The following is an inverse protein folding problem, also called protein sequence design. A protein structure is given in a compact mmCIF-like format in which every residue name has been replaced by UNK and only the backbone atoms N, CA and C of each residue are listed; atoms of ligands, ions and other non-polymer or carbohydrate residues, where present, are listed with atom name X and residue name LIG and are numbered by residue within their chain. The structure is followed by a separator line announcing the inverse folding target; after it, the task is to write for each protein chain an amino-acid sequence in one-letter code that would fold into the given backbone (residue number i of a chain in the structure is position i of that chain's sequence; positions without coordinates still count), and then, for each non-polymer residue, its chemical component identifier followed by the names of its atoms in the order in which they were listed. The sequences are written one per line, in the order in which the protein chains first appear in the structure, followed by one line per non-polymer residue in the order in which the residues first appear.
data_IF_044680942586
#
_entry.id   IF_044680942586
#
_cell.length_a   1.000
_cell.length_b   1.000
_cell.length_c   1.000
_cell.angle_alpha   90.00
_cell.angle_beta   90.00
_cell.angle_gamma   90.00
#
_symmetry.space_group_name_H-M   'P 1'
#
loop_
_entity.id
_entity.type
_entity.pdbx_description
1 polymer ?
#
# COMPACT_ATOMS: atom_id res chain seq x y z
N UNK A 1 -18.44 -11.70 68.44
CA UNK A 1 -17.57 -11.06 67.95
C UNK A 1 -16.98 -10.58 66.16
N UNK A 2 -16.69 -9.39 66.09
CA UNK A 2 -17.12 -8.59 64.65
C UNK A 2 -16.15 -9.45 63.85
N UNK A 3 -17.03 -9.14 62.23
CA UNK A 3 -16.42 -9.55 60.86
C UNK A 3 -15.01 -9.27 60.55
N UNK A 4 -14.23 -9.59 59.53
CA UNK A 4 -13.87 -8.73 58.56
C UNK A 4 -12.90 -9.07 57.84
N UNK A 5 -12.60 -9.92 56.49
CA UNK A 5 -11.64 -10.53 55.72
C UNK A 5 -10.65 -9.27 55.31
N UNK A 6 -9.02 -9.34 55.31
CA UNK A 6 -8.00 -8.36 54.90
C UNK A 6 -7.48 -9.31 53.47
N UNK A 7 -8.19 -8.42 52.69
CA UNK A 7 -6.99 -8.64 51.40
C UNK A 7 -6.87 -7.34 50.98
N UNK A 8 -5.29 -7.06 50.99
CA UNK A 8 -4.73 -6.37 50.00
C UNK A 8 -3.69 -6.42 49.91
N UNK A 9 -3.17 -6.35 48.01
CA UNK A 9 -2.51 -6.47 47.22
C UNK A 9 -1.69 -4.83 46.81
N UNK A 10 -0.41 -5.02 46.28
CA UNK A 10 0.54 -3.75 46.02
C UNK A 10 0.17 -3.00 45.17
N UNK A 11 0.94 -1.63 45.63
CA UNK A 11 1.01 -0.06 45.05
C UNK A 11 1.36 -0.51 43.15
N UNK A 12 1.44 0.98 42.75
CA UNK A 12 2.36 1.55 41.88
C UNK A 12 1.02 2.65 41.77
N UNK A 13 2.35 4.08 41.41
CA UNK A 13 2.67 5.19 41.74
C UNK A 13 1.26 6.47 40.54
N UNK A 14 0.53 7.01 40.97
CA UNK A 14 -0.20 8.01 40.16
C UNK A 14 -0.13 9.12 41.30
N UNK A 15 1.03 10.47 40.46
CA UNK A 15 0.74 11.87 40.91
C UNK A 15 -0.46 12.47 39.99
N UNK A 16 -1.47 12.49 40.55
CA UNK A 16 -2.92 13.33 40.12
C UNK A 16 -2.38 15.04 40.60
N UNK A 17 -2.75 15.64 39.46
CA UNK A 17 -2.63 17.35 39.90
C UNK A 17 -3.62 17.76 38.85
N UNK A 18 -4.93 17.69 39.26
CA UNK A 18 -6.06 18.23 38.66
C UNK A 18 -5.95 19.68 38.62
N UNK A 19 -6.11 20.72 37.66
CA UNK A 19 -6.90 21.51 37.20
C UNK A 19 -7.70 22.14 36.50
N UNK A 20 -8.91 22.39 36.63
CA UNK A 20 -10.21 22.45 35.09
C UNK A 20 -9.66 23.97 34.68
N UNK A 21 -10.04 24.19 33.96
CA UNK A 21 -10.59 25.24 33.03
C UNK A 21 -10.97 26.41 33.61
N UNK A 22 -10.65 27.54 33.39
CA UNK A 22 -11.72 28.73 33.53
C UNK A 22 -10.87 30.16 32.54
N UNK A 23 -12.18 30.17 32.06
CA UNK A 23 -12.52 30.61 30.03
C UNK A 23 -12.56 32.00 31.27
N UNK A 24 -11.81 32.89 31.62
CA UNK A 24 -12.07 34.49 31.80
C UNK A 24 -12.00 35.41 31.01
N UNK A 25 -13.19 36.17 30.23
CA UNK A 25 -13.03 37.13 29.68
C UNK A 25 -12.37 38.65 30.36
N UNK A 26 -11.27 38.86 30.28
CA UNK A 26 -10.75 40.28 31.24
C UNK A 26 -9.69 40.91 30.60
N UNK A 27 -9.22 42.04 30.57
CA UNK A 27 -8.12 42.74 30.02
C UNK A 27 -6.91 42.33 31.15
N UNK A 28 -6.18 41.81 30.38
CA UNK A 28 -4.64 41.83 31.38
C UNK A 28 -3.55 42.78 30.79
N UNK A 29 -3.42 43.70 31.50
CA UNK A 29 -2.09 44.80 31.54
C UNK A 29 -1.34 44.33 30.57
N UNK A 30 -0.76 45.50 30.00
CA UNK A 30 0.35 45.24 29.36
C UNK A 30 1.58 45.40 29.98
N UNK A 31 2.29 45.11 30.82
CA UNK A 31 3.27 45.34 30.97
C UNK A 31 4.36 44.05 31.34
N UNK A 32 5.31 44.08 30.64
CA UNK A 32 6.09 43.15 30.48
C UNK A 32 7.02 43.23 28.81
N UNK A 33 8.27 43.77 29.08
CA UNK A 33 8.97 43.83 28.60
C UNK A 33 9.62 42.70 27.90
N UNK A 34 9.38 41.86 26.66
CA UNK A 34 9.89 40.79 26.02
C UNK A 34 10.13 41.45 24.21
N UNK A 35 11.10 42.08 24.13
CA UNK A 35 11.45 42.27 22.83
C UNK A 35 12.30 41.01 22.40
N UNK A 36 12.94 40.22 23.17
CA UNK A 36 12.90 38.78 22.84
C UNK A 36 11.99 37.66 22.40
N UNK A 37 10.90 38.11 21.73
CA UNK A 37 9.89 37.38 21.20
C UNK A 37 10.66 37.35 19.59
N UNK A 38 10.73 38.26 19.14
CA UNK A 38 11.34 38.62 17.63
C UNK A 38 12.49 38.30 17.07
N UNK A 39 13.15 37.78 17.61
CA UNK A 39 14.44 36.75 17.58
C UNK A 39 14.44 35.78 17.53
N UNK A 40 13.83 35.12 18.07
CA UNK A 40 13.83 33.26 18.17
C UNK A 40 12.44 33.12 16.44
N UNK A 41 11.98 34.00 16.27
CA UNK A 41 11.27 33.76 15.22
C UNK A 41 12.14 34.21 13.78
N UNK A 42 13.03 34.72 14.14
CA UNK A 42 13.99 35.13 12.88
C UNK A 42 15.50 34.11 12.69
N UNK A 43 15.86 33.09 13.82
CA UNK A 43 16.45 32.44 13.93
C UNK A 43 15.62 31.20 13.21
N UNK A 44 14.46 30.33 13.79
CA UNK A 44 13.70 29.32 13.31
C UNK A 44 13.96 29.68 11.72
N UNK A 45 13.35 30.46 11.32
CA UNK A 45 12.96 30.98 9.87
C UNK A 45 14.10 30.89 9.17
N UNK A 46 15.42 31.10 9.31
CA UNK A 46 16.39 31.42 8.76
C UNK A 46 17.19 29.63 8.37
N UNK A 47 16.62 28.38 9.04
CA UNK A 47 17.16 27.34 9.54
C UNK A 47 16.54 26.45 7.91
N UNK A 48 17.50 26.38 7.24
CA UNK A 48 17.15 25.11 5.81
C UNK A 48 16.49 24.14 6.31
N UNK A 49 15.24 23.94 5.78
CA UNK A 49 14.30 23.12 6.23
C UNK A 49 14.81 21.66 5.44
N UNK A 50 15.00 20.58 6.82
CA UNK A 50 15.74 19.19 6.00
C UNK A 50 15.08 18.84 5.30
N UNK A 51 15.32 17.89 4.61
CA UNK A 51 14.61 17.28 3.38
C UNK A 51 13.39 16.82 4.16
N UNK A 52 12.31 16.62 3.58
CA UNK A 52 10.74 15.95 3.85
C UNK A 52 11.04 14.70 2.70
N UNK A 53 10.24 14.16 3.55
CA UNK A 53 9.94 12.42 2.10
C UNK A 53 8.28 12.86 2.11
N UNK A 54 7.80 13.21 0.70
CA UNK A 54 6.63 13.01 0.40
C UNK A 54 7.24 12.72 -1.09
N UNK A 55 5.72 12.10 -1.67
CA UNK A 55 5.51 12.03 -3.37
C UNK A 55 5.27 12.92 -3.98
N UNK A 56 6.17 13.34 -4.99
CA UNK A 56 5.18 14.31 -5.99
C UNK A 56 4.59 13.46 -7.42
N UNK A 57 3.19 14.25 -7.90
CA UNK A 57 3.10 13.27 -9.09
C UNK A 57 3.26 14.05 -10.46
N UNK A 58 3.65 13.33 -11.15
CA UNK A 58 3.98 13.97 -12.53
C UNK A 58 2.89 13.43 -13.56
N UNK A 59 2.46 14.46 -13.50
CA UNK A 59 0.71 14.81 -14.12
C UNK A 59 0.75 14.95 -15.79
N UNK A 60 2.24 14.88 -16.10
CA UNK A 60 2.33 14.75 -17.79
C UNK A 60 2.24 12.90 -18.03
N UNK A 61 2.35 12.32 -17.32
CA UNK A 61 1.88 10.37 -17.28
C UNK A 61 0.83 9.67 -16.23
N UNK A 62 0.52 10.74 -15.57
CA UNK A 62 -0.55 10.02 -14.67
C UNK A 62 -1.79 10.32 -15.33
N UNK A 63 -2.41 8.87 -15.54
CA UNK A 63 -3.96 8.88 -16.21
C UNK A 63 -5.08 8.88 -15.23
N UNK A 64 -4.91 8.97 -14.04
CA UNK A 64 -5.67 9.20 -12.96
C UNK A 64 -6.49 7.99 -12.88
N UNK A 65 -5.47 7.21 -13.15
CA UNK A 65 -6.42 5.50 -12.67
C UNK A 65 -6.57 5.16 -11.42
N UNK A 66 -6.26 5.95 -9.95
CA UNK A 66 -6.78 6.22 -8.29
C UNK A 66 -5.71 4.94 -7.71
N UNK A 67 -5.17 4.24 -8.29
CA UNK A 67 -4.78 3.21 -7.10
C UNK A 67 -3.59 3.59 -6.65
N UNK A 68 -2.90 4.70 -6.48
CA UNK A 68 -1.78 4.97 -5.72
C UNK A 68 -2.74 5.53 -4.25
N UNK A 69 -3.91 6.01 -4.92
CA UNK A 69 -5.27 6.19 -3.76
C UNK A 69 -5.84 5.20 -2.70
N UNK A 70 -5.94 4.32 -3.65
CA UNK A 70 -6.84 3.09 -3.13
C UNK A 70 -5.43 2.40 -2.25
N UNK A 71 -4.46 2.28 -2.86
CA UNK A 71 -2.94 1.43 -1.76
C UNK A 71 -2.49 2.47 -0.55
N UNK A 72 -2.61 3.54 -0.47
CA UNK A 72 -1.69 4.86 0.30
C UNK A 72 -2.56 4.59 1.46
N UNK A 73 -2.60 3.28 2.34
CA UNK A 73 -2.98 3.32 4.05
C UNK A 73 -2.95 4.64 4.74
N UNK A 74 -1.97 5.47 4.79
CA UNK A 74 -1.40 7.07 5.11
C UNK A 74 -2.09 7.98 4.91
N UNK A 75 -3.19 8.03 4.06
CA UNK A 75 -4.37 9.09 3.49
C UNK A 75 -3.77 10.77 3.00
N UNK A 76 -2.50 10.05 2.08
CA UNK A 76 -1.46 10.92 1.74
C UNK A 76 -2.10 11.92 0.35
N UNK A 77 -3.05 11.25 -0.04
CA UNK A 77 -3.58 11.21 -1.41
C UNK A 77 -5.18 11.79 -1.17
N UNK A 78 -5.83 12.62 -1.96
CA UNK A 78 -7.12 13.43 -1.69
C UNK A 78 -7.81 13.30 -3.96
N UNK A 79 -8.99 13.84 -3.32
CA UNK A 79 -9.33 13.86 -4.89
C UNK A 79 -10.11 15.69 -5.03
N UNK A 80 -9.79 15.74 -6.16
CA UNK A 80 -10.29 17.47 -6.18
C UNK A 80 -11.32 17.14 -7.12
N UNK A 81 -12.15 18.49 -7.09
CA UNK A 81 -13.57 18.79 -7.31
C UNK A 81 -13.75 18.32 -8.87
N UNK A 82 -12.55 18.44 -9.89
CA UNK A 82 -12.91 17.18 -11.21
C UNK A 82 -12.43 16.23 -11.43
N UNK A 83 -12.58 15.20 -10.02
CA UNK A 83 -11.67 13.96 -10.16
C UNK A 83 -10.61 13.57 -10.26
N UNK A 84 -9.79 14.48 -10.27
CA UNK A 84 -8.21 14.34 -10.23
C UNK A 84 -7.39 13.98 -9.02
N UNK A 85 -6.47 12.92 -8.86
CA UNK A 85 -5.81 12.95 -7.79
C UNK A 85 -4.94 13.89 -7.52
N UNK A 86 -4.97 14.53 -6.05
CA UNK A 86 -3.55 15.39 -5.80
C UNK A 86 -2.67 14.20 -4.54
N UNK A 87 -1.82 14.88 -3.82
CA UNK A 87 -1.56 15.14 -2.84
C UNK A 87 -2.13 15.81 -1.92
N UNK A 88 -2.68 15.30 -0.99
CA UNK A 88 -3.09 16.38 0.06
C UNK A 88 -2.77 16.55 1.52
N UNK A 89 -2.01 15.06 2.42
CA UNK A 89 -1.40 15.21 3.46
C UNK A 89 0.29 15.03 3.43
N UNK A 90 0.34 15.39 2.96
CA UNK A 90 2.24 15.33 2.32
C UNK A 90 3.42 14.98 3.38
N UNK A 91 2.78 15.20 5.15
CA UNK A 91 3.34 15.35 6.31
C UNK A 91 3.08 13.80 6.66
N UNK A 92 1.72 13.50 6.26
CA UNK A 92 1.85 11.74 6.79
C UNK A 92 2.44 10.95 6.22
N UNK A 93 3.01 11.02 4.91
CA UNK A 93 3.67 10.12 4.43
C UNK A 93 4.99 9.16 5.24
N UNK A 94 4.96 7.72 5.42
CA UNK A 94 5.63 7.13 5.93
C UNK A 94 6.64 7.48 5.37
N UNK A 95 7.88 7.83 6.11
CA UNK A 95 9.27 8.22 5.93
C UNK A 95 9.96 6.62 5.25
N UNK A 96 10.47 6.80 4.21
CA UNK A 96 11.23 5.71 3.41
C UNK A 96 10.11 4.79 2.73
N UNK A 97 9.19 4.98 2.83
CA UNK A 97 7.87 4.35 2.18
C UNK A 97 7.67 5.06 0.35
N UNK A 98 7.49 3.79 -0.64
CA UNK A 98 7.71 4.28 -2.36
C UNK A 98 6.64 3.62 -2.65
N UNK A 99 6.10 2.60 -2.02
CA UNK A 99 5.24 1.66 -2.44
C UNK A 99 3.82 1.87 -3.25
N UNK A 100 3.72 3.64 -3.40
CA UNK A 100 2.55 3.82 -4.43
C UNK A 100 3.18 4.65 -5.53
N UNK A 101 4.10 4.19 -5.55
CA UNK A 101 5.54 4.48 -7.28
C UNK A 101 5.39 3.40 -7.61
N UNK A 102 5.35 2.04 -7.17
CA UNK A 102 5.75 1.13 -7.70
C UNK A 102 4.08 0.26 -7.83
N UNK A 103 3.24 0.33 -7.38
CA UNK A 103 2.04 0.32 -7.97
C UNK A 103 1.36 0.80 -8.81
N UNK A 104 1.69 2.41 -9.04
CA UNK A 104 1.24 3.00 -10.22
C UNK A 104 2.05 2.67 -11.70
N UNK A 105 0.75 2.05 -12.59
CA UNK A 105 1.17 1.83 -13.53
C UNK A 105 2.26 2.87 -14.87
N UNK A 106 1.86 3.68 -14.96
CA UNK A 106 2.32 4.88 -15.64
C UNK A 106 3.60 5.43 -14.98
N UNK A 107 3.92 5.01 -13.32
CA UNK A 107 5.59 5.16 -12.95
C UNK A 107 5.28 6.83 -12.73
N UNK A 108 4.18 7.15 -12.35
CA UNK A 108 4.00 8.48 -12.56
C UNK A 108 4.02 9.37 -10.97
N UNK A 109 3.97 8.49 -9.81
CA UNK A 109 4.49 8.76 -8.73
C UNK A 109 6.06 8.77 -8.35
N UNK A 110 6.48 9.93 -7.68
CA UNK A 110 8.16 9.75 -7.82
C UNK A 110 8.25 10.05 -5.96
N UNK A 111 9.55 9.57 -5.78
CA UNK A 111 9.90 10.15 -4.50
C UNK A 111 11.50 10.85 -4.84
N UNK A 112 11.90 12.02 -5.18
CA UNK A 112 13.03 12.77 -5.32
C UNK A 112 14.26 11.76 -4.41
N UNK A 113 13.88 12.09 -3.10
CA UNK A 113 15.35 11.39 -2.28
C UNK A 113 15.30 10.16 -2.68
N UNK A 114 14.44 9.19 -3.09
CA UNK A 114 14.83 7.68 -3.44
C UNK A 114 16.19 7.40 -3.76
N UNK A 115 16.48 5.95 -3.71
CA UNK A 115 18.01 5.66 -3.76
C UNK A 115 17.87 4.79 -5.47
N UNK A 116 16.64 4.54 -5.72
CA UNK A 116 16.30 4.27 -6.89
C UNK A 116 16.17 5.18 -8.11
N UNK A 117 16.95 5.62 -9.14
CA UNK A 117 16.59 6.15 -9.95
C UNK A 117 15.05 6.49 -10.41
N UNK A 118 14.42 5.10 -10.52
CA UNK A 118 13.31 4.74 -11.45
C UNK A 118 12.33 5.61 -10.41
N UNK A 119 12.44 5.02 -9.37
CA UNK A 119 11.40 5.80 -8.44
C UNK A 119 11.82 7.01 -8.11
N UNK A 120 13.33 7.92 -8.06
CA UNK A 120 13.44 9.40 -8.11
C UNK A 120 13.18 10.02 -9.40
N UNK A 121 12.57 10.01 -10.58
CA UNK A 121 11.56 10.49 -11.68
C UNK A 121 12.28 10.33 -12.78
N UNK A 122 13.84 9.40 -12.97
CA UNK A 122 14.62 9.45 -13.87
C UNK A 122 12.83 8.94 -15.52
N UNK A 123 13.55 8.74 -16.40
CA UNK A 123 13.18 8.95 -17.67
C UNK A 123 12.60 7.58 -17.79
N UNK A 124 10.84 7.30 -18.02
CA UNK A 124 10.78 5.79 -18.28
C UNK A 124 11.66 5.14 -19.46
N UNK A 125 11.89 4.10 -18.86
CA UNK A 125 13.07 3.42 -19.96
C UNK A 125 14.31 2.92 -19.53
N UNK A 126 14.94 3.10 -18.03
CA UNK A 126 15.72 2.94 -17.46
C UNK A 126 15.08 1.05 -16.48
N UNK A 127 13.91 0.77 -16.23
CA UNK A 127 13.46 -0.19 -15.58
C UNK A 127 12.75 -1.39 -16.70
N UNK A 128 12.20 -0.81 -17.50
CA UNK A 128 10.95 -1.32 -18.22
C UNK A 128 11.43 -2.43 -19.16
N UNK A 129 12.42 -2.87 -19.23
CA UNK A 129 13.18 -3.79 -20.09
C UNK A 129 13.43 -5.20 -19.20
N UNK A 130 13.23 -4.93 -17.80
CA UNK A 130 13.86 -7.06 -16.87
C UNK A 130 12.11 -7.57 -16.70
N UNK A 131 11.30 -7.79 -17.95
CA UNK A 131 10.57 -8.79 -17.33
C UNK A 131 11.27 -9.58 -17.04
N UNK A 132 11.34 -9.91 -15.95
CA UNK A 132 12.12 -11.35 -15.32
C UNK A 132 10.54 -12.27 -15.28
N UNK A 133 10.70 -13.30 -16.29
CA UNK A 133 9.89 -14.11 -16.34
C UNK A 133 9.16 -14.89 -15.31
N UNK A 134 8.71 -14.59 -14.55
CA UNK A 134 8.20 -14.88 -13.04
C UNK A 134 8.39 -16.44 -13.29
N UNK A 135 7.32 -17.32 -14.34
CA UNK A 135 7.26 -18.32 -14.50
C UNK A 135 8.62 -19.09 -14.56
N UNK A 136 10.03 -18.49 -15.31
CA UNK A 136 10.76 -19.73 -15.39
C UNK A 136 11.69 -19.09 -13.67
N UNK A 137 11.30 -17.76 -12.75
CA UNK A 137 12.09 -17.60 -11.75
C UNK A 137 11.74 -18.86 -10.78
N UNK A 138 10.25 -19.04 -10.12
CA UNK A 138 9.94 -19.63 -9.59
C UNK A 138 9.20 -21.09 -9.82
N UNK A 139 10.58 -21.76 -10.73
CA UNK A 139 10.01 -22.91 -11.77
C UNK A 139 9.24 -23.45 -12.17
N UNK A 140 8.75 -22.82 -13.50
CA UNK A 140 7.40 -22.67 -14.28
C UNK A 140 8.23 -23.93 -15.27
N UNK A 141 7.91 -25.29 -14.81
CA UNK A 141 7.99 -25.89 -15.58
C UNK A 141 5.94 -26.48 -15.96
N UNK A 142 5.92 -27.30 -16.97
CA UNK A 142 4.30 -27.63 -16.96
C UNK A 142 3.87 -27.78 -15.91
N UNK A 143 2.56 -27.24 -15.39
CA UNK A 143 1.95 -26.75 -14.85
C UNK A 143 1.37 -28.16 -14.86
N UNK A 144 0.85 -29.43 -15.34
CA UNK A 144 0.49 -30.50 -15.66
C UNK A 144 1.34 -31.66 -15.05
N UNK A 145 2.73 -31.33 -15.39
CA UNK A 145 3.51 -32.01 -14.84
C UNK A 145 3.87 -31.99 -13.28
N UNK A 146 3.74 -30.51 -13.26
CA UNK A 146 4.02 -30.18 -11.51
C UNK A 146 2.65 -30.44 -10.84
N UNK A 147 1.85 -30.67 -11.53
CA UNK A 147 0.28 -31.14 -10.67
C UNK A 147 0.46 -32.55 -10.32
N UNK A 148 0.94 -33.19 -11.45
CA UNK A 148 0.94 -34.74 -11.58
C UNK A 148 1.63 -35.27 -10.18
N UNK A 149 2.90 -34.53 -10.29
CA UNK A 149 4.05 -35.05 -9.06
C UNK A 149 3.23 -34.27 -8.04
N UNK A 150 2.77 -33.44 -7.74
CA UNK A 150 2.19 -33.12 -6.04
C UNK A 150 1.25 -34.26 -6.15
N UNK A 151 0.13 -34.50 -6.67
CA UNK A 151 -0.62 -35.25 -6.67
C UNK A 151 -0.04 -36.84 -6.60
N UNK A 152 0.76 -37.14 -7.20
CA UNK A 152 1.22 -38.98 -7.16
C UNK A 152 2.15 -38.82 -5.70
N UNK A 153 3.27 -37.65 -5.11
CA UNK A 153 3.50 -37.74 -3.67
C UNK A 153 2.22 -37.39 -2.50
N UNK A 154 1.30 -37.12 -2.80
CA UNK A 154 0.16 -37.02 -1.72
C UNK A 154 -0.30 -38.98 -1.81
N UNK A 155 -0.44 -39.35 -3.01
CA UNK A 155 -1.03 -40.86 -3.04
C UNK A 155 0.49 -41.71 -2.11
N UNK A 156 1.23 -41.68 -2.77
CA UNK A 156 2.59 -42.32 -2.19
C UNK A 156 2.73 -42.39 -0.51
N UNK A 157 2.28 -41.22 0.11
CA UNK A 157 2.25 -41.14 1.55
C UNK A 157 0.69 -41.56 1.99
N UNK A 158 -0.28 -41.63 1.26
CA UNK A 158 -1.37 -42.45 1.11
C UNK A 158 -1.33 -44.33 1.55
N UNK A 159 -0.27 -44.45 1.26
CA UNK A 159 -0.13 -45.46 0.56
C UNK A 159 -0.43 -46.15 -1.21
N UNK A 160 -1.08 -45.62 -1.85
CA UNK A 160 -1.21 -45.80 -3.00
C UNK A 160 -0.14 -45.72 -4.34
N UNK A 161 -0.52 -46.00 -5.09
CA UNK A 161 0.53 -46.33 -6.35
C UNK A 161 0.47 -44.85 -6.70
N UNK A 162 1.32 -44.24 -7.54
CA UNK A 162 1.53 -43.44 -7.99
C UNK A 162 0.95 -43.47 -9.73
N UNK A 163 -0.15 -42.64 -9.91
CA UNK A 163 -0.49 -42.79 -11.10
C UNK A 163 0.29 -42.37 -12.47
N UNK A 164 1.44 -41.03 -12.43
CA UNK A 164 2.01 -40.34 -13.52
C UNK A 164 0.55 -39.99 -14.42
N UNK A 165 1.49 -39.36 -15.40
CA UNK A 165 0.49 -38.64 -16.50
C UNK A 165 -0.67 -39.52 -16.95
N UNK A 166 -0.89 -40.83 -16.60
CA UNK A 166 -1.49 -42.24 -17.52
C UNK A 166 -2.89 -41.72 -17.29
N UNK A 167 -3.48 -41.02 -15.96
CA UNK A 167 -4.68 -40.61 -15.65
C UNK A 167 -4.93 -38.99 -15.69
N UNK A 168 -5.42 -38.65 -16.95
CA UNK A 168 -5.29 -37.25 -17.53
C UNK A 168 -6.50 -36.98 -16.55
N UNK A 169 -6.49 -35.17 -16.52
CA UNK A 169 -7.30 -34.48 -15.83
C UNK A 169 -8.60 -34.85 -16.38
N UNK A 170 -9.62 -35.62 -15.44
CA UNK A 170 -10.84 -35.29 -15.56
C UNK A 170 -11.52 -33.99 -16.31
N UNK A 171 -12.16 -33.76 -17.34
CA UNK A 171 -12.54 -32.37 -17.79
C UNK A 171 -13.75 -31.94 -16.47
N UNK A 172 -13.50 -30.77 -15.89
CA UNK A 172 -14.60 -30.23 -14.59
C UNK A 172 -15.97 -30.70 -15.50
N UNK A 173 -16.23 -30.86 -16.24
CA UNK A 173 -17.89 -30.61 -16.88
C UNK A 173 -17.84 -31.90 -18.12
N UNK A 174 -17.50 -33.13 -17.54
CA UNK A 174 -17.54 -34.29 -18.22
C UNK A 174 -18.70 -34.12 -19.39
N UNK A 175 -19.69 -33.88 -18.82
CA UNK A 175 -21.13 -33.81 -19.21
C UNK A 175 -21.51 -32.42 -19.98
N UNK A 176 -20.52 -31.19 -20.09
CA UNK A 176 -21.21 -30.34 -20.83
C UNK A 176 -21.59 -30.67 -22.32
N UNK A 177 -22.05 -31.29 -22.80
CA UNK A 177 -22.94 -30.58 -24.18
C UNK A 177 -22.20 -30.01 -24.69
N UNK A 178 -21.31 -29.95 -26.02
CA UNK A 178 -20.55 -29.40 -26.76
C UNK A 178 -21.43 -28.32 -27.78
N UNK A 179 -22.23 -27.87 -26.75
CA UNK A 179 -23.33 -26.57 -27.16
C UNK A 179 -22.79 -25.53 -28.25
N UNK A 180 -23.12 -25.23 -29.10
CA UNK A 180 -22.70 -24.30 -30.05
C UNK A 180 -22.39 -22.77 -28.99
N UNK A 181 -21.35 -22.18 -29.72
CA UNK A 181 -21.33 -20.98 -28.98
C UNK A 181 -22.41 -19.80 -28.68
N UNK A 182 -22.26 -19.76 -27.16
CA UNK A 182 -23.56 -18.63 -27.41
C UNK A 182 -23.32 -16.96 -27.35
N UNK A 183 -23.83 -16.15 -27.45
CA UNK A 183 -24.16 -14.86 -27.85
C UNK A 183 -22.78 -14.42 -26.63
N UNK A 184 -22.80 -14.90 -25.72
CA UNK A 184 -21.79 -14.29 -24.62
C UNK A 184 -20.28 -14.90 -25.22
N UNK A 185 -20.61 -16.10 -25.49
CA UNK A 185 -18.85 -17.01 -25.78
C UNK A 185 -18.39 -15.94 -27.06
N UNK A 186 -19.86 -15.59 -27.96
CA UNK A 186 -18.93 -14.92 -29.43
C UNK A 186 -18.96 -13.34 -28.66
N UNK A 187 -19.36 -13.11 -28.05
CA UNK A 187 -19.13 -11.70 -27.14
C UNK A 187 -17.68 -11.22 -26.54
N UNK A 188 -17.41 -12.39 -25.49
CA UNK A 188 -15.40 -12.63 -25.59
C UNK A 188 -14.57 -12.92 -26.32
N UNK A 189 -15.23 -13.86 -27.20
CA UNK A 189 -14.32 -13.45 -28.88
C UNK A 189 -13.92 -12.43 -28.93
N UNK A 190 -14.86 -11.42 -29.32
CA UNK A 190 -15.03 -10.21 -29.55
C UNK A 190 -14.13 -8.91 -29.03
N UNK A 191 -14.16 -9.18 -27.54
CA UNK A 191 -13.40 -8.58 -26.94
C UNK A 191 -11.83 -9.18 -26.82
N UNK A 192 -11.63 -10.60 -26.95
CA UNK A 192 -10.23 -11.03 -27.08
C UNK A 192 -9.62 -10.17 -28.52
N UNK A 193 -10.23 -10.21 -29.45
CA UNK A 193 -10.12 -9.96 -30.87
C UNK A 193 -9.60 -8.53 -31.10
N UNK A 194 -10.34 -7.83 -30.03
CA UNK A 194 -10.16 -6.04 -29.61
C UNK A 194 -8.68 -5.89 -28.67
N UNK A 195 -7.75 -6.69 -29.00
CA UNK A 195 -6.29 -5.97 -28.20
C UNK A 195 -6.04 -5.22 -28.45
N UNK A 196 -6.18 -3.80 -27.83
CA UNK A 196 -5.60 -2.87 -28.03
C UNK A 196 -5.06 -2.71 -26.53
#
# INVERSE_FOLDING_TARGET
VQLGMNISAPALNGAAVLNGAAVLNGAALLNGNDTNGASFLKEEMLKIPGRRWYPVIDYSRCTNCMECLDFCLFGVYGVDSLERIYVDNQDSCKKGCPACSRVCPEQAIMFPDYKSPAIAGAPVGAISGLKIDLTKLFGGGDALVIAAKERDKELLRDGRDAVGLSVGIPKRQPDKKDSPKDDLDNLMDSLDSLEI
#
